data_IF_312045928296
#
_entry.id   IF_312045928296
#
_cell.length_a   1.000
_cell.length_b   1.000
_cell.length_c   1.000
_cell.angle_alpha   90.00
_cell.angle_beta   90.00
_cell.angle_gamma   90.00
#
_symmetry.space_group_name_H-M   'P 1'
#
loop_
_entity.id
_entity.type
_entity.pdbx_description
1 polymer ?
#
# COMPACT_ATOMS: atom_id res chain seq x y z
N UNK A 1 19.22 1.02 -4.14
CA UNK A 1 19.31 1.24 -3.00
C UNK A 1 19.97 0.63 -1.77
N UNK A 2 20.74 0.87 -0.66
CA UNK A 2 21.28 0.18 -0.22
C UNK A 2 20.36 0.21 1.34
N UNK A 3 21.22 -0.49 2.26
CA UNK A 3 20.36 -0.45 3.58
C UNK A 3 19.61 0.59 4.22
N UNK A 4 20.15 1.90 4.08
CA UNK A 4 19.89 2.95 4.40
C UNK A 4 18.58 3.53 3.70
N UNK A 5 18.19 3.09 2.48
CA UNK A 5 17.56 2.98 1.43
C UNK A 5 16.49 2.44 1.59
N UNK A 6 16.21 1.53 2.17
CA UNK A 6 15.36 0.25 3.09
C UNK A 6 14.86 1.05 4.38
N UNK A 7 15.65 1.17 5.37
CA UNK A 7 15.74 1.78 6.85
C UNK A 7 14.67 3.03 6.22
N UNK A 8 15.46 4.07 5.26
CA UNK A 8 14.31 5.49 5.05
C UNK A 8 12.89 5.20 5.06
N UNK A 9 12.83 4.01 4.15
CA UNK A 9 11.16 3.48 3.81
C UNK A 9 10.28 2.93 4.94
N UNK A 10 10.63 2.45 5.60
CA UNK A 10 10.10 1.65 6.84
C UNK A 10 10.06 3.07 7.72
N UNK A 11 10.93 4.09 7.91
CA UNK A 11 10.71 5.26 8.74
C UNK A 11 9.04 6.01 8.31
N UNK A 12 9.35 6.30 7.02
CA UNK A 12 8.59 6.82 6.21
C UNK A 12 6.92 5.97 6.24
N UNK A 13 7.13 4.64 6.34
CA UNK A 13 5.85 3.93 6.65
C UNK A 13 5.40 4.41 8.32
N UNK A 14 6.05 4.15 8.88
CA UNK A 14 5.67 4.44 10.57
C UNK A 14 5.14 5.46 10.75
N UNK A 15 5.99 6.70 10.33
CA UNK A 15 5.52 8.06 10.38
C UNK A 15 4.51 8.55 9.87
N UNK A 16 4.28 8.21 8.65
CA UNK A 16 2.76 8.29 7.75
C UNK A 16 1.92 7.57 8.06
N UNK A 17 2.19 6.39 8.64
CA UNK A 17 1.15 5.38 8.56
C UNK A 17 0.45 4.60 7.18
N UNK A 18 1.55 4.82 6.46
CA UNK A 18 1.40 4.25 4.96
C UNK A 18 2.02 2.93 4.73
N UNK A 19 1.33 1.94 3.28
CA UNK A 19 2.58 0.86 3.01
C UNK A 19 3.14 1.67 1.84
N UNK A 20 4.45 1.71 1.71
CA UNK A 20 4.92 2.10 0.57
C UNK A 20 5.18 0.46 -0.35
N UNK A 21 4.91 0.25 -1.70
CA UNK A 21 5.30 -1.26 -2.45
C UNK A 21 6.20 -1.22 -3.11
N UNK A 22 6.90 -1.83 -2.95
CA UNK A 22 8.21 -2.35 -3.89
C UNK A 22 8.28 -1.54 -4.82
N UNK A 23 6.93 -1.46 -5.87
CA UNK A 23 6.93 -0.68 -7.29
C UNK A 23 6.96 0.95 -6.94
N UNK A 24 6.42 1.17 -5.87
CA UNK A 24 6.62 2.70 -5.41
C UNK A 24 7.89 3.12 -5.06
N UNK A 25 8.89 2.09 -4.58
CA UNK A 25 10.19 2.14 -4.15
C UNK A 25 11.35 2.44 -5.23
N UNK A 26 10.90 1.28 -6.18
CA UNK A 26 11.63 1.73 -7.44
C UNK A 26 11.08 2.74 -8.34
N UNK A 27 10.06 3.53 -8.14
CA UNK A 27 10.26 4.73 -9.15
C UNK A 27 9.88 6.02 -8.07
N UNK A 28 10.93 6.36 -6.70
CA UNK A 28 10.85 7.46 -6.01
C UNK A 28 12.95 7.26 -6.10
N UNK A 29 13.42 8.05 -6.74
CA UNK A 29 15.24 8.64 -6.80
C UNK A 29 15.19 9.41 -6.29
N UNK A 30 14.41 10.53 -6.23
CA UNK A 30 14.95 11.89 -5.19
C UNK A 30 13.87 12.09 -4.33
N UNK A 31 14.41 12.84 -3.43
CA UNK A 31 13.68 13.67 -1.89
C UNK A 31 12.34 14.06 -2.32
N UNK A 32 12.51 14.48 -3.35
CA UNK A 32 11.36 15.73 -3.93
C UNK A 32 9.95 14.11 -4.87
N UNK A 33 10.72 13.28 -5.26
CA UNK A 33 9.65 12.21 -5.77
C UNK A 33 8.89 11.47 -4.31
N UNK A 34 9.81 11.51 -3.30
CA UNK A 34 9.40 10.85 -1.90
C UNK A 34 8.09 11.79 -1.70
N UNK A 35 7.86 13.00 -1.28
CA UNK A 35 7.45 14.14 -1.47
C UNK A 35 6.36 14.16 -1.82
N UNK A 36 6.40 14.33 -3.15
CA UNK A 36 5.37 14.09 -4.27
C UNK A 36 4.41 12.49 -3.79
N UNK A 37 4.98 11.96 -3.83
CA UNK A 37 4.25 10.42 -3.50
C UNK A 37 3.23 10.66 -2.25
N UNK A 38 4.20 10.89 -0.90
CA UNK A 38 3.34 11.68 0.21
C UNK A 38 1.63 12.29 0.12
N UNK A 39 2.18 13.48 -0.27
CA UNK A 39 1.51 14.40 -0.93
C UNK A 39 0.57 13.99 -1.80
N UNK A 40 0.52 13.01 -2.82
CA UNK A 40 -0.52 12.57 -3.85
C UNK A 40 -1.45 11.32 -2.74
N UNK A 41 -0.56 10.68 -1.70
CA UNK A 41 -1.76 9.92 -0.77
C UNK A 41 -2.38 10.44 -0.08
N UNK A 42 -1.69 12.23 0.67
CA UNK A 42 -2.73 12.54 1.46
C UNK A 42 -3.86 13.36 0.66
N UNK A 43 -3.71 13.37 -0.58
CA UNK A 43 -4.70 14.44 -1.61
C UNK A 43 -5.68 13.42 -1.71
N UNK A 44 -5.53 12.38 -2.29
CA UNK A 44 -6.41 10.94 -2.21
C UNK A 44 -6.90 10.60 -1.19
N UNK A 45 -6.72 10.77 0.04
CA UNK A 45 -7.11 10.38 1.22
C UNK A 45 -8.25 11.67 1.53
N UNK A 46 -7.67 12.71 1.11
CA UNK A 46 -8.75 14.30 1.50
C UNK A 46 -9.83 14.42 0.48
N UNK A 47 -9.85 14.01 -0.84
CA UNK A 47 -10.54 14.37 -1.99
C UNK A 47 -11.74 14.29 -2.45
N UNK A 48 -12.08 13.68 -1.04
CA UNK A 48 -14.03 13.53 -1.34
C UNK A 48 -13.89 12.04 -1.90
N UNK A 49 -13.23 11.35 -2.53
CA UNK A 49 -13.11 10.13 -3.34
C UNK A 49 -13.01 9.06 -2.16
N UNK A 50 -14.67 8.27 -2.08
CA UNK A 50 -14.61 7.03 -1.35
C UNK A 50 -13.21 5.92 -1.26
N UNK A 51 -12.62 6.14 -0.35
CA UNK A 51 -11.37 5.10 -0.92
C UNK A 51 -11.40 3.68 -0.81
N UNK A 52 -12.55 3.30 -0.16
CA UNK A 52 -13.39 2.05 -0.52
C UNK A 52 -14.23 1.66 -1.51
N UNK A 53 -15.06 2.65 -2.24
CA UNK A 53 -14.95 3.16 -3.70
C UNK A 53 -14.34 2.65 -4.39
N UNK A 54 -12.91 3.42 -4.39
CA UNK A 54 -11.75 3.33 -5.58
C UNK A 54 -11.01 2.09 -5.03
N UNK A 55 -10.99 1.47 -3.84
CA UNK A 55 -10.42 -0.07 -3.83
C UNK A 55 -11.51 -1.50 -3.99
N UNK A 56 -12.69 -1.17 -4.26
CA UNK A 56 -13.70 -1.87 -4.70
C UNK A 56 -13.66 -2.69 -5.58
N UNK A 57 -13.21 -1.09 -6.95
CA UNK A 57 -13.10 -1.60 -8.47
C UNK A 57 -11.81 -2.22 -8.93
N UNK A 58 -10.73 -2.08 -8.04
CA UNK A 58 -9.60 -3.24 -8.29
C UNK A 58 -9.82 -4.63 -8.11
N UNK A 59 -10.46 -4.57 -6.85
CA UNK A 59 -11.16 -6.03 -6.26
C UNK A 59 -11.88 -6.91 -7.10
N UNK A 60 -13.04 -6.21 -7.53
CA UNK A 60 -14.07 -6.23 -8.45
C UNK A 60 -13.80 -6.88 -9.80
N UNK A 61 -12.70 -6.09 -10.67
CA UNK A 61 -11.79 -6.15 -11.86
C UNK A 61 -11.27 -7.43 -11.93
N UNK A 62 -10.27 -7.59 -11.06
CA UNK A 62 -9.90 -8.87 -10.93
C UNK A 62 -10.52 -10.59 -10.67
N UNK A 63 -11.57 -10.38 -9.98
CA UNK A 63 -12.75 -11.41 -9.50
C UNK A 63 -13.37 -11.49 -11.15
N UNK A 64 -13.86 -10.63 -11.65
CA UNK A 64 -14.18 -10.73 -13.01
C UNK A 64 -13.29 -10.94 -14.07
N UNK A 65 -12.48 -10.85 -14.05
CA UNK A 65 -11.52 -10.51 -15.08
C UNK A 65 -11.00 -12.07 -15.52
N UNK A 66 -10.26 -12.02 -13.99
CA UNK A 66 -8.95 -13.17 -13.58
C UNK A 66 -9.95 -14.58 -13.15
N UNK A 67 -10.66 -14.43 -12.72
CA UNK A 67 -11.77 -15.84 -11.78
C UNK A 67 -12.77 -15.99 -12.32
N UNK A 68 -13.04 -15.01 -13.58
CA UNK A 68 -14.66 -15.59 -14.12
C UNK A 68 -16.04 -15.51 -12.90
N UNK A 69 -15.92 -14.77 -12.38
CA UNK A 69 -16.90 -13.97 -11.71
C UNK A 69 -18.01 -13.17 -12.05
N UNK A 70 -19.25 -13.65 -11.44
CA UNK A 70 -20.12 -12.56 -12.10
C UNK A 70 -19.86 -11.33 -11.46
N UNK A 71 -20.26 -10.29 -12.07
CA UNK A 71 -19.87 -8.93 -11.78
C UNK A 71 -21.15 -9.00 -10.81
N UNK A 72 -22.29 -9.33 -11.10
CA UNK A 72 -23.42 -9.42 -9.83
C UNK A 72 -23.34 -10.09 -8.73
N UNK A 73 -22.29 -11.08 -8.82
CA UNK A 73 -21.84 -11.61 -7.50
C UNK A 73 -20.55 -10.91 -6.61
N UNK A 74 -20.62 -10.35 -7.21
CA UNK A 74 -18.98 -9.26 -6.41
C UNK A 74 -19.57 -8.26 -5.85
N UNK A 75 -20.51 -8.59 -4.46
CA UNK A 75 -21.23 -7.46 -3.81
C UNK A 75 -20.11 -7.88 -2.17
N UNK A 76 -20.24 -6.06 -1.57
CA UNK A 76 -19.52 -5.71 -0.54
C UNK A 76 -19.57 -7.35 0.91
N UNK A 77 -20.95 -7.96 1.05
CA UNK A 77 -21.30 -8.75 1.64
C UNK A 77 -20.69 -10.65 1.12
N UNK A 78 -20.50 -10.47 0.13
CA UNK A 78 -19.91 -11.87 -0.47
C UNK A 78 -18.91 -12.14 -0.16
N UNK A 79 -18.92 -13.57 0.25
CA UNK A 79 -17.41 -14.11 0.77
C UNK A 79 -16.53 -14.53 -0.49
N UNK A 80 -15.47 -13.92 -0.04
CA UNK A 80 -14.44 -14.69 -0.96
C UNK A 80 -14.07 -16.25 -1.45
N UNK A 81 -14.42 -17.17 -0.21
CA UNK A 81 -14.37 -18.43 -0.38
C UNK A 81 -15.24 -18.76 -1.92
N UNK A 82 -16.42 -18.13 -1.86
CA UNK A 82 -17.59 -18.78 -3.22
C UNK A 82 -17.26 -18.56 -4.27
N UNK A 83 -16.23 -17.48 -3.96
CA UNK A 83 -15.66 -16.55 -5.55
C UNK A 83 -14.25 -17.07 -6.03
N UNK A 84 -13.59 -17.26 -5.12
CA UNK A 84 -12.32 -18.19 -5.84
C UNK A 84 -12.03 -19.47 -5.08
N UNK A 85 -11.58 -20.29 -6.03
CA UNK A 85 -11.77 -21.61 -5.74
C UNK A 85 -9.94 -21.65 -5.21
N UNK A 86 -10.08 -23.14 -4.37
CA UNK A 86 -9.06 -23.04 -2.99
C UNK A 86 -7.41 -23.29 -3.81
N UNK A 87 -7.20 -23.06 -5.14
CA UNK A 87 -6.26 -23.57 -5.82
C UNK A 87 -5.49 -22.17 -6.21
N UNK A 88 -6.77 -21.31 -6.33
CA UNK A 88 -6.32 -20.17 -7.04
C UNK A 88 -6.16 -18.91 -6.01
N UNK A 89 -6.24 -19.03 -4.74
CA UNK A 89 -6.48 -18.16 -3.53
C UNK A 89 -5.62 -17.79 -3.50
N UNK A 90 -3.88 -17.81 -3.64
CA UNK A 90 -2.50 -17.63 -3.85
C UNK A 90 -2.44 -16.58 -4.99
N UNK A 91 -2.71 -17.20 -6.23
CA UNK A 91 -2.88 -16.27 -7.05
C UNK A 91 -3.27 -14.82 -7.42
N UNK A 92 -4.93 -15.14 -6.88
CA UNK A 92 -5.79 -13.53 -6.31
C UNK A 92 -4.67 -12.89 -5.06
N UNK A 93 -4.38 -13.65 -4.40
CA UNK A 93 -3.82 -12.77 -3.16
C UNK A 93 -2.67 -11.81 -3.72
N UNK A 94 -1.79 -12.50 -4.38
CA UNK A 94 -0.39 -11.68 -5.39
C UNK A 94 -0.79 -10.49 -5.93
N UNK A 95 -2.12 -11.22 -6.68
CA UNK A 95 -2.60 -9.92 -7.76
C UNK A 95 -3.14 -8.83 -7.10
N UNK A 96 -3.82 -9.05 -6.16
CA UNK A 96 -4.23 -7.65 -4.90
C UNK A 96 -3.52 -6.97 -4.50
N UNK A 97 -2.48 -7.98 -4.01
CA UNK A 97 -1.48 -7.29 -3.27
C UNK A 97 -0.95 -6.32 -4.34
N UNK A 98 -0.58 -6.41 -5.99
CA UNK A 98 0.09 -5.56 -6.71
C UNK A 98 -1.06 -4.63 -7.30
N UNK A 99 -1.90 -4.68 -7.30
CA UNK A 99 -3.21 -3.96 -7.82
C UNK A 99 -3.60 -2.96 -6.86
N UNK A 100 -3.60 -3.34 -5.06
CA UNK A 100 -3.72 -2.56 -4.39
C UNK A 100 -2.67 -1.34 -3.78
N UNK A 101 -1.12 -1.87 -3.67
CA UNK A 101 -0.02 -1.26 -3.78
C UNK A 101 0.38 -1.57 -2.34
N UNK A 102 -0.27 -2.65 -1.77
CA UNK A 102 -0.14 -2.81 0.09
C UNK A 102 0.08 -4.43 -0.18
N UNK A 103 0.70 -4.98 1.43
CA UNK A 103 0.92 -6.12 1.77
C UNK A 103 -0.42 -6.50 2.53
N UNK A 104 -1.13 -7.57 2.13
CA UNK A 104 -2.29 -8.09 2.55
C UNK A 104 -1.58 -9.53 3.98
N UNK A 105 -2.56 -9.14 4.76
CA UNK A 105 -2.40 -10.51 5.56
C UNK A 105 -1.81 -11.90 5.08
N UNK A 106 -0.83 -12.57 5.72
CA UNK A 106 -0.84 -14.12 5.05
C UNK A 106 -1.97 -15.08 5.02
N UNK A 107 -2.43 -15.68 3.85
CA UNK A 107 -3.33 -16.71 4.05
C UNK A 107 -3.11 -17.80 5.05
N UNK A 108 -4.34 -18.28 5.30
CA UNK A 108 -3.89 -19.28 6.46
C UNK A 108 -3.85 -20.78 6.03
N UNK A 109 -2.83 -21.35 6.07
CA UNK A 109 -2.94 -22.55 5.69
C UNK A 109 -3.77 -23.81 6.76
N UNK A 110 -4.37 -24.04 5.86
CA UNK A 110 -5.30 -25.57 6.50
C UNK A 110 -4.54 -26.11 7.34
N UNK A 111 -4.41 -26.94 8.52
CA UNK A 111 -3.29 -27.88 9.32
C UNK A 111 -4.46 -28.94 9.36
N UNK A 112 -5.51 -29.13 8.69
CA UNK A 112 -6.61 -30.58 9.14
C UNK A 112 -5.82 -31.60 7.43
N UNK A 113 -5.74 -32.64 7.66
CA UNK A 113 -5.15 -33.51 6.96
C UNK A 113 -5.90 -34.31 5.97
N UNK A 114 -7.33 -33.74 5.48
CA UNK A 114 -7.80 -33.65 4.61
C UNK A 114 -8.08 -32.98 3.69
N UNK A 115 -8.16 -31.56 4.05
CA UNK A 115 -8.41 -30.22 3.34
C UNK A 115 -6.69 -29.39 2.97
N UNK A 116 -6.18 -29.82 2.90
CA UNK A 116 -4.94 -28.97 1.27
C UNK A 116 -5.93 -27.79 0.54
N UNK A 117 -5.63 -26.37 1.35
CA UNK A 117 -5.43 -24.87 0.87
C UNK A 117 -5.62 -24.01 1.60
N UNK A 118 -5.09 -23.03 0.81
CA UNK A 118 -5.16 -21.80 1.61
C UNK A 118 -6.45 -21.40 2.21
N UNK A 119 -6.70 -20.76 3.05
CA UNK A 119 -7.70 -20.05 3.24
C UNK A 119 -7.66 -17.87 3.82
N UNK A 120 -8.68 -17.67 3.46
CA UNK A 120 -8.46 -16.32 3.86
C UNK A 120 -8.29 -16.10 5.16
N UNK A 121 -7.79 -15.20 5.59
CA UNK A 121 -7.95 -14.36 7.42
C UNK A 121 -9.30 -14.36 7.70
N UNK A 122 -10.03 -14.20 8.62
CA UNK A 122 -11.23 -13.76 9.12
C UNK A 122 -11.55 -11.78 8.76
N UNK A 123 -10.04 -11.30 8.93
CA UNK A 123 -10.58 -10.18 8.53
C UNK A 123 -11.04 -9.70 7.03
N UNK A 124 -10.59 -10.55 6.38
CA UNK A 124 -10.82 -10.63 4.88
C UNK A 124 -11.46 -11.46 4.62
N UNK A 125 -12.40 -12.46 4.85
CA UNK A 125 -13.43 -13.23 4.68
C UNK A 125 -14.86 -12.77 3.72
N UNK A 126 -14.97 -11.48 3.51
CA UNK A 126 -16.20 -10.96 2.45
C UNK A 126 -14.99 -9.70 1.93
N UNK A 127 -15.50 -9.58 0.65
CA UNK A 127 -14.91 -8.41 -0.47
C UNK A 127 -15.45 -7.16 0.47
N UNK A 128 -16.27 -6.72 1.33
CA UNK A 128 -16.32 -5.29 2.34
C UNK A 128 -15.64 -5.54 3.13
N UNK A 129 -14.92 -7.25 3.97
CA UNK A 129 -13.87 -6.85 5.08
C UNK A 129 -12.63 -6.85 3.92
N UNK A 130 -12.38 -7.25 3.05
CA UNK A 130 -11.16 -7.05 2.18
C UNK A 130 -10.68 -5.53 1.68
N UNK A 131 -11.56 -5.01 1.16
CA UNK A 131 -11.56 -3.98 0.91
C UNK A 131 -11.33 -2.48 1.99
N UNK A 132 -12.61 -3.20 3.14
CA UNK A 132 -11.79 -2.45 4.44
C UNK A 132 -10.60 -2.03 4.77
N UNK A 133 -10.23 -3.29 4.88
CA UNK A 133 -8.87 -3.59 5.19
C UNK A 133 -7.57 -3.16 4.41
N UNK A 134 -7.99 -3.23 2.67
CA UNK A 134 -7.05 -2.19 2.11
C UNK A 134 -7.35 -0.61 2.15
N UNK A 135 -8.54 -0.31 2.61
CA UNK A 135 -8.60 1.11 3.46
C UNK A 135 -7.39 1.55 4.21
N UNK A 136 -7.74 0.59 5.68
CA UNK A 136 -6.76 0.74 6.97
C UNK A 136 -5.47 0.83 6.48
N UNK A 137 -4.66 -0.33 5.44
CA UNK A 137 -3.19 -0.10 4.86
C UNK A 137 -3.34 1.07 3.64
N UNK A 138 -3.75 1.87 3.27
CA UNK A 138 -3.74 2.47 2.31
C UNK A 138 -4.17 4.43 3.19
N UNK A 139 -4.26 4.34 4.25
CA UNK A 139 -4.67 5.51 5.19
C UNK A 139 -3.75 6.14 5.96
N UNK A 140 -3.48 7.60 4.83
CA UNK A 140 -2.22 7.95 6.01
C UNK A 140 -2.79 8.43 7.15
N UNK A 141 -1.79 8.90 7.78
CA UNK A 141 -2.17 9.48 9.36
C UNK A 141 -3.45 10.73 9.38
N UNK A 142 -4.76 10.78 10.05
CA UNK A 142 -5.61 12.08 9.76
C UNK A 142 -4.67 13.48 10.34
N UNK A 143 -3.58 13.05 10.45
CA UNK A 143 -2.52 14.74 11.38
C UNK A 143 -2.04 15.24 10.18
N UNK A 144 -2.06 15.17 8.62
CA UNK A 144 -2.08 15.51 7.55
C UNK A 144 -2.85 15.94 6.55
N UNK A 145 -2.87 16.93 5.82
CA UNK A 145 -3.92 17.94 4.79
C UNK A 145 -3.01 18.40 3.66
N UNK A 146 -3.64 18.22 2.64
CA UNK A 146 -3.55 18.70 1.18
C UNK A 146 -3.04 19.90 0.97
N UNK A 147 -3.01 21.06 2.29
CA UNK A 147 -2.21 22.43 2.49
C UNK A 147 -1.30 22.11 3.17
N UNK A 148 -0.91 21.24 3.42
CA UNK A 148 0.23 20.56 4.68
C UNK A 148 1.76 20.57 3.97
N UNK A 149 2.04 20.60 2.40
CA UNK A 149 2.88 20.54 1.56
C UNK A 149 4.27 20.83 2.20
N UNK A 150 4.59 22.14 2.92
CA UNK A 150 5.61 22.19 3.64
C UNK A 150 6.06 22.04 4.87
N UNK A 151 5.16 21.54 5.19
CA UNK A 151 5.21 20.61 6.95
C UNK A 151 5.44 18.80 6.40
N UNK A 152 4.99 18.52 5.56
CA UNK A 152 5.62 17.20 5.23
C UNK A 152 6.78 17.25 4.13
N UNK A 153 7.39 18.18 3.25
CA UNK A 153 8.88 18.61 2.81
C UNK A 153 9.59 18.92 4.07
N UNK A 154 9.12 19.30 5.14
CA UNK A 154 10.21 19.43 6.24
C UNK A 154 10.36 18.21 7.24
N UNK A 155 9.03 17.07 7.63
CA UNK A 155 9.78 15.95 7.94
C UNK A 155 10.33 15.34 7.03
N UNK A 156 9.86 14.99 5.80
CA UNK A 156 10.87 14.32 5.10
C UNK A 156 12.50 14.52 4.86
N UNK A 157 12.53 15.80 4.49
CA UNK A 157 13.86 16.70 5.15
C UNK A 157 14.73 16.22 6.48
N UNK A 158 13.84 16.43 7.19
CA UNK A 158 14.30 15.56 9.00
C UNK A 158 14.66 14.36 8.72
N UNK A 159 13.95 13.71 8.41
CA UNK A 159 14.08 12.17 8.28
C UNK A 159 15.57 11.41 7.07
N UNK A 160 15.89 12.44 6.53
CA UNK A 160 16.52 11.80 5.51
C UNK A 160 17.88 12.78 5.72
N UNK A 161 17.85 13.60 6.08
CA UNK A 161 18.96 14.40 7.00
C UNK A 161 19.83 13.24 8.19
N UNK A 162 18.92 13.17 8.97
CA UNK A 162 19.35 12.63 10.42
C UNK A 162 20.26 10.97 9.93
N UNK A 163 19.05 10.17 8.36
CA UNK A 163 19.68 9.00 8.39
C UNK A 163 20.89 9.09 7.27
N UNK A 164 21.34 10.25 6.56
CA UNK A 164 22.48 10.81 5.51
C UNK A 164 23.64 11.44 6.72
N UNK A 165 23.18 11.52 7.39
CA UNK A 165 24.40 12.31 8.16
C UNK A 165 24.26 13.93 7.68
N UNK A 166 23.56 14.53 6.75
CA UNK A 166 23.83 15.65 6.50
C UNK A 166 22.95 17.00 6.48
N UNK A 167 23.32 17.92 6.43
CA UNK A 167 22.28 19.26 7.08
C UNK A 167 21.35 19.22 6.38
N UNK A 168 20.06 19.45 6.34
CA UNK A 168 18.54 19.29 6.00
C UNK A 168 19.02 20.32 4.97
N UNK A 169 19.66 21.90 5.20
CA UNK A 169 19.47 22.74 4.14
C UNK A 169 20.26 22.58 3.08
N UNK A 170 21.19 21.32 3.38
CA UNK A 170 21.19 21.02 1.89
C UNK A 170 20.72 20.38 0.96
N UNK A 171 18.89 20.02 1.21
CA UNK A 171 18.33 18.38 0.48
C UNK A 171 17.30 19.38 -0.31
N UNK A 172 17.14 19.34 -1.43
CA UNK A 172 16.52 19.73 -2.52
C UNK A 172 15.42 18.63 -3.06
N UNK A 173 15.07 19.04 -3.67
CA UNK A 173 14.00 18.31 -4.69
C UNK A 173 14.57 17.60 -5.78
N UNK A 174 15.65 17.72 -5.98
CA UNK A 174 16.26 17.13 -6.97
C UNK A 174 17.23 16.41 -6.35
N UNK A 175 17.67 16.19 -5.09
CA UNK A 175 18.39 15.23 -4.20
C UNK A 175 18.51 14.00 -4.41
N UNK A 176 19.09 13.42 -5.00
CA UNK A 176 18.74 11.74 -5.36
C UNK A 176 19.45 11.11 -4.20
N UNK A 177 18.94 10.06 -3.93
CA UNK A 177 19.07 8.78 -2.83
C UNK A 177 19.81 8.14 -3.09
N UNK A 178 21.00 7.62 -4.50
CA UNK A 178 21.77 6.90 -4.64
C UNK A 178 23.50 7.56 -4.92
N UNK A 179 22.58 8.35 -5.69
CA UNK A 179 23.99 9.08 -6.39
C UNK A 179 24.57 10.66 -5.15
N UNK A 180 23.44 11.23 -4.73
CA UNK A 180 23.98 12.32 -3.72
C UNK A 180 23.98 11.70 -2.23
N UNK A 181 23.14 11.10 -1.60
CA UNK A 181 23.27 10.75 -0.11
C UNK A 181 23.69 9.34 -0.08
N UNK A 182 24.18 8.37 -1.20
CA UNK A 182 24.77 7.27 -1.38
C UNK A 182 24.00 6.09 -0.47
N UNK A 183 22.82 6.32 -0.62
CA UNK A 183 21.37 4.77 -0.38
C UNK A 183 21.61 3.88 -1.40
#
# INVERSE_FOLDING_TARGET
>A
MGLEGVELMMDVEDRFEIALPDSAMEQIQTVGDLHAFLMDRIRQQNSGVCLSAALFYPVRKILVDDFSVDRADVRPTTRLELMVAKGDRQKFWSKLEEAVAARLPRLKRSKWFQWKGDMFPESCSTVGQLVNHCVDLNKVTDEFRPDDSDRVWEIVCEMVADLAGVERSSLKQDTDFVTDLGF
#
